data_IF_506409325492
#
_entry.id   IF_506409325492
#
_cell.length_a   1.000
_cell.length_b   1.000
_cell.length_c   1.000
_cell.angle_alpha   90.00
_cell.angle_beta   90.00
_cell.angle_gamma   90.00
#
_symmetry.space_group_name_H-M   'P 1'
#
loop_
_entity.id
_entity.type
_entity.pdbx_description
1 polymer ?
#
# COMPACT_ATOMS: atom_id res chain seq x y z
N UNK A 1 6.83 8.49 48.11
CA UNK A 1 8.24 9.60 48.06
C UNK A 1 8.61 8.18 46.58
N UNK A 2 8.24 8.70 45.62
CA UNK A 2 8.63 7.96 44.13
C UNK A 2 10.47 8.06 43.79
N UNK A 3 11.27 7.06 44.36
CA UNK A 3 12.48 7.04 43.40
C UNK A 3 12.33 7.58 42.11
N UNK A 4 13.21 8.51 41.83
CA UNK A 4 13.29 9.02 40.14
C UNK A 4 14.64 7.87 40.28
N UNK A 5 14.13 7.20 39.11
CA UNK A 5 14.98 6.26 38.56
C UNK A 5 15.61 7.74 37.39
N UNK A 6 16.96 7.48 37.61
CA UNK A 6 18.03 7.84 37.07
C UNK A 6 18.08 7.06 35.92
N UNK A 7 17.26 7.09 34.50
CA UNK A 7 17.46 6.19 33.46
C UNK A 7 18.39 7.27 32.80
N UNK A 8 19.45 6.69 32.45
CA UNK A 8 20.76 7.38 31.91
C UNK A 8 20.29 6.56 30.60
N UNK A 9 19.32 7.53 29.78
CA UNK A 9 18.90 7.07 28.63
C UNK A 9 19.63 7.52 27.49
N UNK A 10 20.75 6.54 26.83
CA UNK A 10 21.74 6.17 25.85
C UNK A 10 20.91 6.55 24.88
N UNK A 11 21.55 7.60 23.64
CA UNK A 11 21.08 8.44 22.62
C UNK A 11 21.22 7.39 21.78
N UNK A 12 21.08 6.39 21.52
CA UNK A 12 20.97 5.22 20.76
C UNK A 12 20.90 5.81 19.57
N UNK A 13 19.42 6.55 18.81
CA UNK A 13 19.18 7.26 17.87
C UNK A 13 20.24 8.01 17.16
N UNK A 14 20.63 8.78 18.27
CA UNK A 14 21.58 9.67 17.53
C UNK A 14 23.29 9.61 17.38
N UNK A 15 23.51 8.02 18.32
CA UNK A 15 24.62 7.26 18.00
C UNK A 15 24.63 6.56 16.59
N UNK A 16 23.30 6.15 15.86
CA UNK A 16 22.92 5.22 14.61
C UNK A 16 23.06 6.66 13.92
N UNK A 17 22.33 7.48 13.97
CA UNK A 17 22.67 8.26 12.42
C UNK A 17 23.86 9.11 12.60
N UNK A 18 24.74 9.13 13.64
CA UNK A 18 25.89 10.12 13.38
C UNK A 18 26.99 8.72 12.57
N UNK A 19 26.52 7.18 13.49
CA UNK A 19 27.65 5.96 12.48
C UNK A 19 27.34 6.28 10.98
N UNK A 20 26.16 5.85 10.84
CA UNK A 20 25.44 6.51 9.35
C UNK A 20 26.01 7.12 8.70
N UNK A 21 26.40 8.49 8.70
CA UNK A 21 26.38 9.56 8.31
C UNK A 21 28.18 9.30 8.17
N UNK A 22 28.96 9.10 9.26
CA UNK A 22 30.51 8.84 8.89
C UNK A 22 30.53 7.65 8.46
N UNK A 23 29.71 6.44 7.83
CA UNK A 23 29.97 5.42 6.89
C UNK A 23 29.90 6.12 5.36
N UNK A 24 28.79 7.46 5.40
CA UNK A 24 28.17 7.18 3.98
C UNK A 24 29.24 8.33 3.16
N UNK A 25 30.39 9.29 4.24
CA UNK A 25 31.24 9.97 3.84
C UNK A 25 32.63 9.31 3.55
N UNK A 26 32.88 7.92 4.32
CA UNK A 26 33.94 7.29 4.37
C UNK A 26 33.95 6.56 2.62
N UNK A 27 32.92 5.87 3.01
CA UNK A 27 32.02 4.49 1.82
C UNK A 27 30.80 4.87 1.01
N UNK A 28 30.73 5.73 0.60
CA UNK A 28 29.74 5.82 -0.82
C UNK A 28 28.99 4.93 -1.05
N UNK A 29 29.53 3.43 -1.62
CA UNK A 29 29.56 3.07 -1.96
C UNK A 29 28.44 1.71 -1.14
N UNK A 30 28.31 2.05 0.50
CA UNK A 30 27.09 1.98 1.58
C UNK A 30 25.90 2.75 1.09
N UNK A 31 25.60 3.48 0.39
CA UNK A 31 24.68 4.59 0.47
C UNK A 31 23.54 3.43 0.72
N UNK A 32 23.02 2.73 -0.55
CA UNK A 32 21.66 1.73 -0.62
C UNK A 32 21.85 1.64 0.73
N UNK A 33 22.48 0.01 1.01
CA UNK A 33 22.09 -0.22 2.38
C UNK A 33 21.79 0.75 3.42
N UNK A 34 22.61 1.77 3.88
CA UNK A 34 22.69 2.89 4.72
C UNK A 34 21.28 3.31 4.83
N UNK A 35 20.47 3.44 3.52
CA UNK A 35 19.25 4.33 2.87
C UNK A 35 18.28 2.83 3.65
N UNK A 36 18.57 1.55 3.27
CA UNK A 36 17.60 0.42 3.78
C UNK A 36 17.40 0.28 5.26
N UNK A 37 18.71 0.36 6.21
CA UNK A 37 18.54 0.68 7.51
C UNK A 37 17.84 1.64 7.98
N UNK A 38 18.61 2.43 7.58
CA UNK A 38 17.84 3.92 8.07
C UNK A 38 15.99 3.94 7.69
N UNK A 39 15.38 3.33 6.59
CA UNK A 39 13.88 3.11 6.86
C UNK A 39 13.39 1.98 7.64
N UNK A 40 14.03 1.35 7.85
CA UNK A 40 13.89 -0.25 9.04
C UNK A 40 13.97 0.50 10.15
N UNK A 41 15.36 1.39 10.50
CA UNK A 41 15.60 1.83 12.26
C UNK A 41 14.05 3.38 12.57
N UNK A 42 13.89 3.78 11.57
CA UNK A 42 13.11 4.83 11.37
C UNK A 42 11.34 3.91 11.58
N UNK A 43 11.19 2.91 10.59
CA UNK A 43 10.01 1.93 11.36
C UNK A 43 10.01 1.43 12.75
N UNK A 44 11.32 0.69 12.83
CA UNK A 44 11.20 0.30 14.24
C UNK A 44 11.19 1.47 15.77
N UNK A 45 11.75 2.75 15.45
CA UNK A 45 11.11 3.41 15.97
C UNK A 45 10.27 3.90 16.32
N UNK A 46 9.18 4.02 15.30
CA UNK A 46 7.76 4.33 15.52
C UNK A 46 7.65 2.70 16.36
N UNK A 47 7.59 1.82 15.79
CA UNK A 47 6.71 1.06 16.58
C UNK A 47 6.90 1.02 18.27
N UNK A 48 8.59 1.44 18.12
CA UNK A 48 8.87 1.59 20.21
C UNK A 48 8.08 2.57 20.31
N UNK A 49 8.14 3.61 19.52
CA UNK A 49 6.67 4.55 19.99
C UNK A 49 5.83 3.95 20.58
N UNK A 50 5.27 3.71 19.37
CA UNK A 50 3.48 3.39 19.51
C UNK A 50 3.44 2.18 20.21
N UNK A 51 4.04 1.15 20.42
CA UNK A 51 4.15 0.26 21.57
C UNK A 51 4.38 0.48 23.09
N UNK A 52 4.52 1.90 23.62
CA UNK A 52 4.70 2.52 24.68
C UNK A 52 3.46 3.43 24.96
N UNK A 53 2.16 3.39 24.07
CA UNK A 53 0.86 4.52 23.75
C UNK A 53 0.15 3.74 25.06
N UNK A 54 -0.18 4.86 25.93
CA UNK A 54 -0.67 4.85 27.05
C UNK A 54 -2.36 4.13 26.73
N UNK A 55 -2.64 4.35 25.77
CA UNK A 55 -4.35 3.20 25.41
C UNK A 55 -3.72 2.67 24.52
N UNK A 56 -4.57 1.57 25.32
CA UNK A 56 -4.07 0.07 25.17
C UNK A 56 -4.64 -0.21 23.47
N UNK A 57 -6.01 0.55 23.17
CA UNK A 57 -6.05 0.42 21.56
C UNK A 57 -5.41 1.06 20.87
N UNK A 58 -4.40 2.02 20.84
CA UNK A 58 -3.54 2.87 20.14
C UNK A 58 -2.45 1.97 20.21
N UNK A 59 -1.84 0.95 21.08
CA UNK A 59 -0.84 0.52 21.81
C UNK A 59 -0.38 -0.38 20.53
N UNK A 60 1.10 -0.46 19.52
CA UNK A 60 1.25 -1.15 18.97
C UNK A 60 1.40 -2.69 19.12
N UNK A 61 1.40 -3.91 18.60
CA UNK A 61 2.09 -4.91 18.89
C UNK A 61 3.85 -4.56 19.40
N UNK A 62 4.50 -5.11 19.95
CA UNK A 62 5.84 -4.84 19.91
C UNK A 62 6.53 -5.48 19.33
N UNK A 63 7.59 -5.44 18.30
CA UNK A 63 8.63 -5.87 17.49
C UNK A 63 9.21 -7.74 18.04
N UNK A 64 9.85 -7.61 18.80
CA UNK A 64 9.53 -8.97 19.71
C UNK A 64 8.08 -10.27 19.85
N UNK A 65 7.08 -9.39 20.05
CA UNK A 65 5.96 -10.15 20.18
C UNK A 65 5.66 -10.33 18.55
N UNK A 66 5.85 -9.55 17.43
CA UNK A 66 5.38 -9.90 16.10
C UNK A 66 6.40 -11.00 15.67
N UNK A 67 7.53 -11.18 16.19
CA UNK A 67 8.91 -12.21 15.55
C UNK A 67 8.50 -13.48 16.45
N UNK A 68 7.95 -13.47 17.70
CA UNK A 68 7.60 -14.46 18.25
C UNK A 68 6.43 -15.16 17.33
N UNK A 69 5.26 -14.41 17.22
CA UNK A 69 4.02 -15.31 16.18
C UNK A 69 4.74 -15.79 14.71
N UNK A 70 5.72 -14.86 13.86
CA UNK A 70 6.38 -15.14 13.03
C UNK A 70 7.20 -16.48 13.05
N UNK A 71 7.84 -16.70 14.51
CA UNK A 71 8.74 -17.97 14.72
C UNK A 71 8.12 -19.12 14.63
N UNK A 72 6.91 -19.11 15.89
CA UNK A 72 6.30 -19.98 16.40
C UNK A 72 4.75 -20.27 15.62
N UNK A 73 4.37 -19.31 14.62
CA UNK A 73 2.74 -19.45 13.99
C UNK A 73 2.03 -19.21 15.11
N UNK A 74 1.93 -19.15 16.25
CA UNK A 74 1.00 -18.80 17.00
C UNK A 74 0.78 -17.50 17.69
N UNK A 75 0.00 -16.62 17.76
CA UNK A 75 -0.71 -15.66 18.74
C UNK A 75 -0.63 -15.69 20.07
N UNK A 76 0.20 -16.30 21.16
CA UNK A 76 0.54 -16.25 22.14
C UNK A 76 0.18 -15.41 23.35
N UNK A 77 -0.78 -13.91 22.71
CA UNK A 77 -0.46 -12.87 22.94
C UNK A 77 -2.09 -13.10 24.30
N UNK A 78 -1.38 -13.15 25.84
CA UNK A 78 -2.83 -12.72 26.54
C UNK A 78 -3.47 -11.52 26.28
N UNK A 79 -4.54 -11.99 26.86
CA UNK A 79 -5.86 -10.53 26.54
C UNK A 79 -5.64 -9.25 27.63
N UNK A 80 -5.49 -8.79 26.62
CA UNK A 80 -5.28 -7.49 27.90
C UNK A 80 -6.36 -6.87 28.71
N UNK A 81 -6.66 -7.68 29.85
CA UNK A 81 -7.58 -6.81 30.67
C UNK A 81 -6.86 -5.36 30.98
N UNK A 82 -7.92 -4.87 30.21
CA UNK A 82 -8.23 -3.31 30.83
C UNK A 82 -8.88 -2.86 32.47
N UNK A 83 -8.56 -2.37 33.32
CA UNK A 83 -9.55 -1.56 33.88
C UNK A 83 -10.31 -0.41 33.67
N UNK A 84 -11.53 -0.24 33.97
CA UNK A 84 -11.87 0.77 33.61
C UNK A 84 -11.39 1.90 33.90
N UNK A 85 -11.66 3.12 33.26
CA UNK A 85 -10.44 4.36 33.67
C UNK A 85 -8.90 4.48 33.81
N UNK A 86 -8.52 3.06 33.77
CA UNK A 86 -7.14 2.69 33.19
C UNK A 86 -6.45 3.67 32.19
N UNK A 87 -5.41 4.30 32.55
CA UNK A 87 -5.02 5.46 31.94
C UNK A 87 -5.74 6.54 31.71
N UNK A 88 -6.57 6.63 31.89
CA UNK A 88 -7.61 7.95 31.27
C UNK A 88 -6.54 9.08 31.45
N UNK A 89 -6.28 9.67 32.34
CA UNK A 89 -5.82 10.90 32.41
C UNK A 89 -4.55 10.69 31.36
N UNK A 90 -3.76 9.73 31.24
CA UNK A 90 -2.50 9.73 30.16
C UNK A 90 -3.01 9.84 29.15
N UNK A 91 -3.88 9.03 28.42
CA UNK A 91 -4.34 9.22 26.81
C UNK A 91 -4.87 10.99 27.12
N UNK A 92 -5.95 11.13 27.74
CA UNK A 92 -6.44 12.90 27.61
C UNK A 92 -5.11 13.93 27.58
N UNK A 93 -3.81 13.74 27.94
CA UNK A 93 -2.98 14.62 28.02
C UNK A 93 -2.22 14.25 26.82
N UNK A 94 -2.06 12.99 26.52
CA UNK A 94 -1.54 12.49 24.83
C UNK A 94 -1.90 12.88 24.15
N UNK A 95 -3.51 12.65 24.02
CA UNK A 95 -4.43 13.59 23.22
C UNK A 95 -4.06 15.12 22.73
N UNK A 96 -4.10 15.84 23.87
CA UNK A 96 -3.82 17.12 24.35
C UNK A 96 -2.41 17.42 23.58
N UNK A 97 -1.64 16.88 23.11
CA UNK A 97 0.29 17.04 22.54
C UNK A 97 -0.25 16.59 21.57
N UNK A 98 -1.15 15.35 21.00
CA UNK A 98 -1.34 15.29 19.50
C UNK A 98 -1.61 16.32 18.91
N UNK A 99 -2.97 16.75 19.37
CA UNK A 99 -3.45 17.80 18.91
C UNK A 99 -2.87 19.36 18.47
N UNK A 100 -1.62 19.69 19.85
CA UNK A 100 -0.82 20.82 19.60
C UNK A 100 0.09 20.38 18.50
N UNK A 101 0.66 19.23 18.49
CA UNK A 101 1.47 18.46 17.35
C UNK A 101 0.53 19.02 15.82
N UNK A 102 -0.27 18.43 15.81
CA UNK A 102 -1.18 18.28 14.39
C UNK A 102 -1.27 19.52 13.45
N UNK A 103 -1.63 20.93 15.00
CA UNK A 103 -2.09 22.58 15.05
C UNK A 103 -0.70 22.72 14.10
N UNK A 104 0.50 22.66 14.60
CA UNK A 104 1.71 23.23 14.24
C UNK A 104 2.06 22.61 12.94
N UNK A 105 2.23 20.95 12.87
CA UNK A 105 2.16 20.49 11.54
C UNK A 105 1.57 21.19 10.04
N UNK A 106 -0.08 21.48 11.05
CA UNK A 106 -0.90 22.02 9.74
C UNK A 106 -0.07 23.45 9.35
N UNK A 107 0.09 24.59 10.13
CA UNK A 107 0.60 25.76 9.92
C UNK A 107 1.94 25.48 8.80
N UNK A 108 2.74 24.47 8.71
CA UNK A 108 3.80 24.64 8.03
C UNK A 108 3.67 23.86 6.78
N UNK A 109 2.35 22.79 6.64
CA UNK A 109 2.27 22.63 5.70
C UNK A 109 1.35 23.47 5.19
N UNK A 110 0.60 24.26 5.53
CA UNK A 110 -0.23 25.39 4.70
C UNK A 110 0.68 26.24 4.09
N UNK A 111 2.19 26.72 5.19
CA UNK A 111 3.10 27.80 4.42
C UNK A 111 3.52 26.79 3.09
N UNK A 112 4.02 25.57 3.12
CA UNK A 112 4.70 25.23 2.21
C UNK A 112 3.42 25.05 0.72
N UNK A 113 2.47 24.60 0.75
CA UNK A 113 1.39 24.57 0.07
C UNK A 113 1.65 26.06 -0.56
N UNK A 114 1.24 27.26 0.51
CA UNK A 114 1.45 28.47 0.13
C UNK A 114 2.55 28.89 -0.91
N UNK A 115 3.41 28.64 -0.54
CA UNK A 115 4.51 29.17 -1.12
C UNK A 115 5.00 28.22 -2.42
N UNK A 116 4.25 27.17 -2.46
CA UNK A 116 3.69 26.10 -4.01
C UNK A 116 3.38 26.90 -4.91
N UNK A 117 1.82 27.32 -4.27
CA UNK A 117 0.98 28.33 -4.88
C UNK A 117 1.68 29.47 -5.71
N UNK A 118 2.23 30.29 -4.70
CA UNK A 118 3.00 31.17 -5.29
C UNK A 118 3.47 31.32 -6.35
N UNK A 119 4.44 30.57 -6.29
CA UNK A 119 5.77 30.23 -7.39
C UNK A 119 5.05 29.50 -8.64
N UNK A 120 4.11 28.66 -8.31
CA UNK A 120 2.99 28.38 -9.67
C UNK A 120 1.85 29.21 -10.00
N UNK A 121 1.58 30.29 -9.28
CA UNK A 121 1.22 31.52 -9.95
C UNK A 121 2.20 32.47 -10.71
N UNK A 122 3.41 32.70 -10.47
CA UNK A 122 4.45 32.95 -11.17
C UNK A 122 4.40 32.65 -12.29
N UNK A 123 4.81 31.30 -12.85
CA UNK A 123 4.47 30.46 -13.56
C UNK A 123 3.57 30.40 -14.73
N UNK A 124 2.42 30.74 -14.13
CA UNK A 124 0.87 30.40 -15.11
C UNK A 124 1.07 31.78 -16.02
N UNK A 125 1.59 32.72 -14.88
CA UNK A 125 1.55 34.49 -15.50
C UNK A 125 2.42 34.04 -16.69
N UNK A 126 3.56 33.59 -17.04
CA UNK A 126 4.12 33.36 -18.23
C UNK A 126 3.85 32.85 -19.24
N UNK A 127 2.75 31.68 -19.23
CA UNK A 127 2.15 30.89 -20.31
C UNK A 127 0.85 30.99 -20.53
N UNK A 128 0.30 32.33 -20.49
CA UNK A 128 -1.14 32.52 -20.79
C UNK A 128 -0.88 33.58 -22.32
N UNK A 129 -0.32 32.63 -22.90
CA UNK A 129 -0.55 33.33 -24.74
C UNK A 129 -1.60 32.03 -25.33
N UNK A 130 -2.54 32.45 -25.62
CA UNK A 130 -3.75 32.36 -26.83
C UNK A 130 -3.80 31.12 -26.86
N UNK A 131 -4.87 30.07 -25.87
CA UNK A 131 -6.01 29.27 -26.32
C UNK A 131 -7.18 30.01 -26.20
N UNK A 132 -7.63 30.64 -27.42
CA UNK A 132 -9.34 31.10 -27.68
C UNK A 132 -10.03 29.57 -27.68
N UNK A 133 -10.59 29.47 -26.72
CA UNK A 133 -11.59 28.18 -26.96
C UNK A 133 -12.73 28.50 -27.84
N UNK A 134 -13.07 28.55 -28.83
CA UNK A 134 -14.29 28.62 -29.36
C UNK A 134 -15.56 27.58 -28.99
N UNK A 135 -16.21 28.24 -28.25
CA UNK A 135 -17.56 27.15 -27.98
C UNK A 135 -18.50 27.26 -28.59
N UNK A 136 -18.25 26.32 -29.81
CA UNK A 136 -19.71 25.85 -30.38
C UNK A 136 -20.29 24.16 -30.53
N UNK A 137 -19.22 23.25 -29.83
CA UNK A 137 -19.01 22.04 -29.85
C UNK A 137 -20.07 21.04 -28.23
N UNK A 138 -20.66 21.77 -27.97
CA UNK A 138 -20.79 21.79 -26.55
C UNK A 138 -21.40 20.15 -26.59
N UNK A 139 -22.28 19.43 -27.55
CA UNK A 139 -22.56 18.18 -27.16
C UNK A 139 -21.53 17.23 -27.09
N UNK A 140 -20.14 17.48 -27.63
CA UNK A 140 -18.93 16.44 -27.69
C UNK A 140 -18.33 16.42 -26.49
N UNK A 141 -18.32 17.75 -26.28
CA UNK A 141 -17.32 18.26 -25.04
C UNK A 141 -17.58 17.50 -23.40
N UNK A 142 -18.62 17.29 -23.19
CA UNK A 142 -19.21 16.72 -22.08
C UNK A 142 -18.71 14.90 -22.20
N UNK A 143 -18.60 14.50 -23.08
CA UNK A 143 -18.37 13.11 -23.04
C UNK A 143 -16.32 12.77 -23.04
N UNK A 144 -15.59 14.07 -23.53
CA UNK A 144 -14.62 13.90 -22.88
C UNK A 144 -14.16 14.27 -21.60
N UNK A 145 -15.00 15.29 -21.11
CA UNK A 145 -14.80 15.69 -19.71
C UNK A 145 -15.07 14.72 -18.51
N UNK A 146 -16.35 13.98 -19.07
CA UNK A 146 -16.74 12.71 -18.28
C UNK A 146 -15.48 11.69 -18.38
N UNK A 147 -14.99 11.41 -19.10
CA UNK A 147 -13.75 10.14 -19.37
C UNK A 147 -12.54 11.10 -18.67
N UNK A 148 -12.61 11.91 -18.76
CA UNK A 148 -10.80 12.81 -17.94
C UNK A 148 -11.40 12.80 -16.65
N UNK A 149 -12.66 13.16 -16.61
CA UNK A 149 -13.17 13.27 -14.84
C UNK A 149 -13.17 11.79 -14.04
N UNK A 150 -13.56 10.78 -15.03
CA UNK A 150 -13.13 9.42 -14.24
C UNK A 150 -11.68 9.15 -14.51
N UNK A 151 -10.79 9.34 -15.04
CA UNK A 151 -9.64 9.27 -14.83
C UNK A 151 -8.68 9.80 -13.69
N UNK A 152 -9.14 11.51 -13.58
CA UNK A 152 -8.90 11.58 -12.31
C UNK A 152 -9.66 11.71 -10.87
N UNK A 153 -10.59 10.54 -10.88
CA UNK A 153 -10.68 10.20 -10.06
C UNK A 153 -10.78 8.82 -9.04
N UNK A 154 -10.24 8.29 -10.63
CA UNK A 154 -9.89 7.31 -10.26
C UNK A 154 -8.55 7.10 -9.67
N UNK A 155 -7.44 8.27 -10.34
CA UNK A 155 -6.27 8.56 -9.90
C UNK A 155 -6.09 8.77 -7.99
N UNK A 156 -7.17 9.68 -8.01
CA UNK A 156 -7.46 10.19 -6.58
C UNK A 156 -8.03 9.38 -5.59
N UNK A 157 -8.74 7.96 -6.22
CA UNK A 157 -8.93 6.82 -5.53
C UNK A 157 -7.67 6.18 -4.73
N UNK A 158 -7.09 6.01 -5.94
CA UNK A 158 -5.65 5.20 -5.78
C UNK A 158 -4.79 5.51 -5.23
N UNK A 159 -4.93 7.15 -5.28
CA UNK A 159 -4.05 8.26 -4.33
C UNK A 159 -4.58 7.93 -2.54
N UNK A 160 -5.52 8.19 -2.59
CA UNK A 160 -6.16 7.88 -1.58
C UNK A 160 -6.20 6.19 -0.49
N UNK A 161 -6.12 5.71 -1.50
CA UNK A 161 -6.11 4.40 -0.89
C UNK A 161 -4.38 4.10 -0.87
N UNK A 162 -3.13 4.65 -1.74
CA UNK A 162 -1.99 4.22 -1.28
C UNK A 162 -1.75 5.26 0.30
N UNK A 163 -1.89 6.34 0.42
CA UNK A 163 -2.13 7.27 1.50
C UNK A 163 -2.54 6.24 2.94
N UNK A 164 -3.67 5.93 2.90
CA UNK A 164 -4.10 5.14 3.71
C UNK A 164 -3.47 4.06 3.91
N UNK A 165 -2.81 3.06 3.12
CA UNK A 165 -2.06 1.98 3.10
C UNK A 165 -0.29 2.65 4.13
N UNK A 166 -0.07 3.57 3.43
CA UNK A 166 1.07 4.12 3.88
C UNK A 166 0.99 4.75 5.48
N UNK A 167 -0.06 5.55 5.94
CA UNK A 167 -0.73 5.77 7.18
C UNK A 167 -0.51 4.62 8.16
N UNK A 168 -1.02 3.05 7.33
CA UNK A 168 -1.33 2.52 8.38
C UNK A 168 -0.16 1.69 8.96
N UNK A 169 1.08 1.55 7.70
CA UNK A 169 2.15 0.95 7.88
C UNK A 169 3.08 2.02 8.73
N UNK A 170 2.61 3.22 8.81
CA UNK A 170 3.53 4.03 9.47
C UNK A 170 3.34 3.72 11.00
N UNK A 171 2.07 3.99 11.36
CA UNK A 171 1.27 3.65 12.70
C UNK A 171 1.16 2.05 12.87
N UNK A 172 1.67 1.08 11.88
CA UNK A 172 2.13 -0.46 12.56
C UNK A 172 0.55 -0.82 12.99
N UNK A 173 -0.13 -0.66 12.04
CA UNK A 173 -1.71 -0.97 12.09
C UNK A 173 -1.48 -2.20 10.58
N UNK A 174 -1.35 -3.82 11.28
CA UNK A 174 -1.45 -4.70 9.77
C UNK A 174 -0.08 -5.22 9.92
N UNK A 175 0.14 -5.96 9.18
CA UNK A 175 1.26 -6.77 9.05
C UNK A 175 2.29 -6.48 7.95
N UNK A 176 2.32 -6.29 6.93
CA UNK A 176 2.87 -5.06 6.37
C UNK A 176 4.10 -4.27 6.57
N UNK A 177 3.95 -3.21 7.10
CA UNK A 177 5.07 -3.06 8.66
C UNK A 177 5.84 -3.72 9.13
N UNK A 178 5.55 -4.81 9.71
CA UNK A 178 6.38 -5.64 10.18
C UNK A 178 7.19 -6.33 8.79
N UNK A 179 6.59 -6.93 7.89
CA UNK A 179 7.31 -7.26 6.74
C UNK A 179 8.38 -6.15 5.45
N UNK A 180 7.75 -5.08 5.90
CA UNK A 180 8.41 -4.01 5.36
C UNK A 180 9.49 -3.96 5.81
N UNK A 181 10.08 -3.69 7.27
CA UNK A 181 11.11 -3.97 7.84
C UNK A 181 11.72 -5.20 7.73
N UNK A 182 11.08 -5.80 7.74
CA UNK A 182 12.20 -7.41 7.95
C UNK A 182 12.64 -7.40 6.27
N UNK A 183 12.01 -7.11 5.62
CA UNK A 183 12.41 -6.91 4.08
C UNK A 183 13.88 -5.71 3.55
N UNK A 184 13.61 -4.21 4.27
CA UNK A 184 14.34 -3.43 4.31
C UNK A 184 15.80 -4.25 4.89
N UNK A 185 15.70 -5.11 6.18
CA UNK A 185 16.72 -5.56 6.81
C UNK A 185 17.84 -6.37 6.38
N UNK A 186 16.62 -7.07 5.97
CA UNK A 186 17.08 -8.40 4.85
C UNK A 186 17.92 -8.07 3.55
N UNK A 187 17.36 -7.08 3.05
CA UNK A 187 17.99 -6.56 1.69
C UNK A 187 19.31 -5.57 2.15
N UNK A 188 19.07 -4.76 3.21
CA UNK A 188 20.48 -4.29 3.82
C UNK A 188 20.99 -5.34 3.96
N UNK A 189 21.34 -6.42 5.01
CA UNK A 189 22.01 -7.09 5.27
C UNK A 189 22.49 -8.19 3.90
N UNK A 190 21.86 -8.61 2.60
CA UNK A 190 22.33 -9.11 1.27
C UNK A 190 23.27 -7.89 1.04
N UNK A 191 22.94 -6.73 0.81
CA UNK A 191 23.63 -5.97 -0.42
C UNK A 191 24.93 -5.75 0.45
N UNK A 192 25.53 -5.89 2.43
CA UNK A 192 26.43 -5.55 2.60
C UNK A 192 27.05 -6.70 2.38
N UNK A 193 26.80 -8.33 2.44
CA UNK A 193 27.08 -9.54 2.50
C UNK A 193 27.87 -9.89 1.28
N UNK A 194 26.77 -9.42 -0.06
CA UNK A 194 26.78 -9.87 -1.46
C UNK A 194 27.90 -8.50 -2.04
N UNK A 195 28.07 -9.06 -3.32
CA UNK A 195 28.94 -7.91 -3.99
C UNK A 195 28.38 -7.33 -4.99
N UNK A 196 26.91 -7.09 -4.49
CA UNK A 196 25.79 -6.46 -5.39
C UNK A 196 26.18 -4.99 -6.13
N UNK A 197 27.31 -4.41 -5.93
CA UNK A 197 27.44 -3.27 -6.74
C UNK A 197 28.30 -3.78 -8.02
N UNK A 198 28.89 -4.65 -8.22
CA UNK A 198 29.53 -5.50 -9.44
C UNK A 198 28.21 -5.63 -10.49
N UNK A 199 27.31 -6.59 -9.62
CA UNK A 199 25.91 -7.11 -10.41
C UNK A 199 25.39 -5.78 -10.80
N UNK A 200 24.75 -4.93 -9.73
CA UNK A 200 24.49 -3.64 -10.39
C UNK A 200 25.09 -2.45 -11.28
N UNK A 201 26.11 -2.38 -11.45
CA UNK A 201 26.90 -2.51 -12.42
C UNK A 201 26.66 -2.71 -13.73
N UNK A 202 26.91 -4.03 -13.42
CA UNK A 202 27.00 -4.89 -14.78
C UNK A 202 25.30 -4.57 -15.71
N UNK A 203 24.17 -4.86 -14.26
CA UNK A 203 23.07 -4.56 -15.13
C UNK A 203 22.71 -3.36 -15.95
N UNK A 204 23.18 -2.03 -15.33
CA UNK A 204 23.22 -1.39 -15.70
C UNK A 204 24.15 -1.00 -16.79
N UNK A 205 25.17 -1.78 -17.26
CA UNK A 205 26.12 -1.88 -18.52
C UNK A 205 25.24 -2.17 -19.42
N UNK A 206 24.83 -3.31 -18.86
CA UNK A 206 23.95 -4.04 -20.20
C UNK A 206 22.87 -3.27 -20.70
N UNK A 207 21.95 -2.61 -19.32
CA UNK A 207 21.02 -1.77 -19.63
C UNK A 207 21.19 -0.43 -20.55
N UNK A 208 22.53 0.50 -20.15
CA UNK A 208 23.07 1.28 -21.00
C UNK A 208 23.38 0.94 -22.54
N UNK A 209 24.00 -0.56 -22.71
CA UNK A 209 24.21 -0.68 -23.70
C UNK A 209 23.36 -1.36 -25.08
N UNK A 210 21.76 -1.64 -24.16
CA UNK A 210 20.49 -2.00 -25.46
C UNK A 210 19.95 -0.99 -25.06
N UNK A 211 19.99 0.13 -24.44
CA UNK A 211 18.81 1.18 -24.28
C UNK A 211 19.79 2.25 -24.94
N UNK A 212 20.89 2.39 -24.85
CA UNK A 212 21.46 3.80 -25.03
C UNK A 212 22.54 3.47 -26.43
N UNK A 213 22.53 2.44 -26.36
CA UNK A 213 23.42 1.85 -27.64
C UNK A 213 22.87 1.56 -28.72
N UNK A 214 23.20 0.20 -29.17
CA UNK A 214 22.96 0.12 -31.14
C UNK A 214 20.98 0.54 -30.94
N UNK A 215 20.33 -0.15 -29.63
CA UNK A 215 18.95 -0.03 -29.55
C UNK A 215 18.26 1.71 -29.57
N UNK A 216 19.20 2.31 -29.31
CA UNK A 216 18.90 3.78 -29.24
C UNK A 216 18.78 4.24 -30.91
N UNK A 217 19.63 3.75 -31.67
CA UNK A 217 20.15 3.95 -33.33
C UNK A 217 18.29 3.16 -33.75
N UNK A 218 18.70 1.73 -33.42
CA UNK A 218 17.05 1.27 -34.01
C UNK A 218 16.13 1.87 -33.39
N UNK A 219 15.71 2.57 -32.06
CA UNK A 219 14.34 3.10 -32.06
C UNK A 219 14.41 4.67 -32.52
N UNK A 220 15.51 4.96 -33.17
CA UNK A 220 15.99 6.53 -34.26
C UNK A 220 15.10 6.34 -35.31
N UNK A 221 15.84 4.97 -35.69
CA UNK A 221 15.50 4.55 -37.64
C UNK A 221 14.07 4.06 -37.48
N UNK A 222 13.87 3.87 -36.44
CA UNK A 222 12.25 2.60 -36.27
C UNK A 222 11.28 3.40 -35.63
N UNK A 223 11.27 4.24 -34.47
CA UNK A 223 10.24 5.38 -34.34
C UNK A 223 10.16 6.76 -34.54
N UNK A 224 12.13 7.22 -34.88
CA UNK A 224 11.79 9.01 -35.06
C UNK A 224 12.31 9.16 -36.45
N UNK A 225 12.68 8.27 -37.03
CA UNK A 225 12.62 8.79 -38.28
C UNK A 225 11.45 8.85 -39.48
N UNK A 226 10.71 8.19 -39.56
CA UNK A 226 9.44 8.92 -39.80
C UNK A 226 8.70 10.10 -39.54
N UNK A 227 9.89 10.83 -38.34
CA UNK A 227 8.98 12.15 -37.66
C UNK A 227 10.35 13.15 -38.11
N UNK A 228 11.33 12.89 -38.89
CA UNK A 228 12.48 13.69 -38.82
C UNK A 228 12.70 13.41 -40.12
N UNK A 229 11.81 13.55 -40.93
CA UNK A 229 12.44 13.56 -42.68
C UNK A 229 13.51 14.21 -42.84
N UNK A 230 14.59 14.42 -43.81
CA UNK A 230 15.63 14.61 -43.74
C UNK A 230 15.02 16.30 -44.95
N UNK A 231 15.72 17.20 -44.34
CA UNK A 231 15.29 18.07 -45.51
C UNK A 231 15.52 18.16 -46.91
N UNK A 232 16.45 17.05 -47.47
CA UNK A 232 16.20 16.27 -48.52
C UNK A 232 15.17 15.31 -49.06
N UNK A 233 14.82 14.96 -47.91
CA UNK A 233 14.15 13.66 -47.90
C UNK A 233 12.12 14.38 -48.22
N UNK A 234 12.32 15.38 -47.64
CA UNK A 234 10.69 16.30 -47.87
C UNK A 234 10.78 17.12 -48.93
N UNK A 235 11.89 17.11 -49.59
CA UNK A 235 11.68 17.67 -51.30
C UNK A 235 11.79 16.44 -52.10
N UNK A 236 12.45 15.54 -51.78
CA UNK A 236 12.06 14.02 -52.32
C UNK A 236 10.58 13.81 -52.69
N UNK A 237 9.74 13.83 -51.31
CA UNK A 237 8.59 13.17 -50.98
C UNK A 237 7.63 14.22 -50.67
N UNK A 238 7.10 15.51 -51.61
CA UNK A 238 6.20 16.41 -51.00
C UNK A 238 4.88 15.96 -50.68
N UNK A 239 4.85 14.25 -50.57
CA UNK A 239 3.44 13.64 -49.53
C UNK A 239 4.21 13.26 -48.30
N UNK A 240 4.70 13.88 -47.97
CA UNK A 240 5.11 13.13 -46.47
C UNK A 240 3.73 13.61 -45.50
N UNK A 241 2.71 13.00 -45.43
CA UNK A 241 1.35 13.47 -44.35
C UNK A 241 2.15 13.28 -43.19
N UNK A 242 2.00 14.34 -42.17
CA UNK A 242 2.89 14.53 -40.84
C UNK A 242 1.65 13.47 -39.93
N UNK A 243 1.82 13.52 -38.51
CA UNK A 243 1.61 12.67 -37.92
C UNK A 243 0.08 12.60 -37.36
N UNK A 244 -0.43 11.58 -38.53
CA UNK A 244 -1.61 11.62 -39.03
C UNK A 244 -2.31 10.55 -37.49
N UNK A 245 -2.65 11.79 -36.21
CA UNK A 245 -2.92 10.99 -35.19
C UNK A 245 -4.42 10.31 -35.29
N UNK A 246 -5.19 10.55 -36.26
CA UNK A 246 -6.29 9.64 -37.21
C UNK A 246 -6.01 8.09 -37.16
N UNK A 247 -4.78 7.83 -38.01
CA UNK A 247 -4.15 6.70 -38.29
C UNK A 247 -3.89 5.81 -37.33
N UNK A 248 -2.92 6.38 -36.06
CA UNK A 248 -2.89 6.08 -34.62
C UNK A 248 -4.37 5.46 -34.38
N UNK A 249 -4.87 6.54 -33.79
CA UNK A 249 -6.53 6.34 -33.40
C UNK A 249 -7.51 5.04 -34.10
N UNK A 250 -6.98 5.35 -35.41
CA UNK A 250 -7.63 4.30 -36.05
C UNK A 250 -6.78 3.04 -36.19
N UNK A 251 -5.59 2.73 -35.23
CA UNK A 251 -4.89 1.47 -35.88
C UNK A 251 -5.10 -0.03 -34.98
N UNK A 252 -5.54 -1.19 -35.52
CA UNK A 252 -5.89 -2.33 -34.84
C UNK A 252 -5.72 -2.46 -33.70
N UNK A 253 -4.57 -1.93 -32.97
CA UNK A 253 -4.08 -2.07 -31.57
C UNK A 253 -4.98 -1.18 -31.01
N UNK A 254 -5.65 -0.13 -31.13
CA UNK A 254 -6.40 0.64 -30.15
C UNK A 254 -7.97 0.12 -30.28
N UNK A 255 -7.93 -0.25 -31.43
CA UNK A 255 -9.37 -0.99 -31.93
C UNK A 255 -9.36 -2.27 -30.94
N UNK A 256 -8.91 -2.83 -30.97
CA UNK A 256 -8.40 -4.12 -29.94
C UNK A 256 -8.26 -3.66 -28.58
N UNK A 257 -7.82 -2.48 -28.04
CA UNK A 257 -7.90 -2.56 -26.45
C UNK A 257 -9.26 -1.75 -26.07
N UNK A 258 -10.07 -1.16 -27.10
CA UNK A 258 -11.11 -0.95 -27.33
C UNK A 258 -12.21 -2.37 -26.63
N UNK A 259 -12.06 -2.77 -27.82
CA UNK A 259 -12.77 -4.23 -27.73
C UNK A 259 -12.78 -4.96 -26.79
N UNK A 260 -10.98 -5.60 -26.22
CA UNK A 260 -11.05 -5.53 -24.67
C UNK A 260 -11.78 -4.83 -23.59
N UNK A 261 -11.82 -3.70 -23.78
CA UNK A 261 -12.23 -2.43 -22.48
C UNK A 261 -13.46 -2.76 -22.81
N UNK A 262 -14.38 -3.26 -23.90
CA UNK A 262 -15.84 -3.10 -24.07
C UNK A 262 -16.02 -4.55 -23.78
N UNK A 263 -15.58 -5.15 -23.44
CA UNK A 263 -15.78 -6.84 -23.47
C UNK A 263 -15.57 -7.10 -21.48
N UNK A 264 -14.26 -6.52 -21.32
CA UNK A 264 -14.29 -6.46 -19.77
C UNK A 264 -15.50 -5.59 -18.80
N UNK A 265 -15.99 -4.30 -19.77
CA UNK A 265 -16.97 -3.86 -19.30
C UNK A 265 -18.32 -4.59 -18.83
N UNK A 266 -18.76 -5.19 -20.22
CA UNK A 266 -19.79 -6.08 -19.88
C UNK A 266 -19.85 -7.07 -19.44
N UNK A 267 -18.33 -7.83 -18.95
CA UNK A 267 -18.39 -9.61 -18.05
C UNK A 267 -18.76 -8.57 -16.89
N UNK A 268 -18.19 -7.42 -16.49
CA UNK A 268 -18.33 -6.30 -15.17
C UNK A 268 -19.60 -6.05 -14.79
N UNK A 269 -20.38 -5.63 -16.27
CA UNK A 269 -21.85 -5.65 -16.15
C UNK A 269 -22.72 -6.92 -15.62
N UNK A 270 -22.36 -7.69 -16.35
CA UNK A 270 -22.89 -9.41 -16.42
C UNK A 270 -22.89 -9.89 -15.16
N UNK A 271 -21.70 -9.56 -14.56
CA UNK A 271 -20.93 -10.37 -13.32
C UNK A 271 -22.01 -9.42 -12.01
N UNK A 272 -22.49 -8.23 -12.12
CA UNK A 272 -22.83 -7.23 -11.55
C UNK A 272 -24.35 -8.04 -11.17
N UNK A 273 -25.12 -8.37 -12.58
CA UNK A 273 -26.29 -8.82 -12.55
C UNK A 273 -26.73 -10.13 -12.42
N UNK A 274 -25.55 -10.96 -11.93
CA UNK A 274 -25.64 -12.08 -11.28
C UNK A 274 -25.60 -12.34 -9.74
N UNK A 275 -24.74 -11.10 -9.53
CA UNK A 275 -24.52 -10.98 -8.15
C UNK A 275 -26.08 -10.51 -8.01
N UNK A 276 -26.66 -9.57 -8.32
CA UNK A 276 -27.90 -8.34 -7.92
C UNK A 276 -28.93 -9.75 -7.92
N UNK A 277 -29.03 -10.92 -8.88
CA UNK A 277 -29.85 -12.24 -8.87
C UNK A 277 -29.54 -13.04 -8.05
N UNK A 278 -28.01 -13.50 -8.00
CA UNK A 278 -28.48 -14.51 -6.08
C UNK A 278 -28.37 -13.65 -5.10
N UNK A 279 -28.37 -12.43 -5.13
CA UNK A 279 -27.93 -12.16 -3.51
C UNK A 279 -28.90 -10.59 -3.15
N UNK A 280 -29.46 -10.70 -4.25
CA UNK A 280 -30.45 -9.11 -3.93
C UNK A 280 -29.51 -8.22 -4.47
N UNK A 281 -29.98 -6.71 -4.85
CA UNK A 281 -29.73 -5.14 -5.41
C UNK A 281 -28.48 -4.72 -4.05
N UNK A 282 -28.55 -5.52 -2.89
CA UNK A 282 -27.72 -4.52 -1.80
C UNK A 282 -26.61 -5.01 -1.88
N UNK A 283 -26.37 -6.22 -2.13
CA UNK A 283 -24.77 -6.93 -2.55
C UNK A 283 -23.59 -6.13 -2.89
N UNK A 284 -23.28 -5.39 -1.64
CA UNK A 284 -21.67 -4.87 -1.47
C UNK A 284 -20.68 -5.37 -1.60
N UNK A 285 -19.72 -5.19 -2.72
CA UNK A 285 -18.14 -5.79 -2.65
C UNK A 285 -17.71 -5.84 -0.92
N UNK A 286 -17.65 -6.74 -0.01
CA UNK A 286 -16.54 -7.07 1.04
C UNK A 286 -15.20 -6.61 0.21
N UNK A 287 -14.50 -5.67 0.64
CA UNK A 287 -13.16 -4.93 0.62
C UNK A 287 -11.86 -6.19 0.74
N UNK A 288 -11.23 -6.50 0.29
CA UNK A 288 -10.20 -8.11 0.77
C UNK A 288 -9.12 -7.28 2.38
N UNK A 289 -9.30 -5.75 1.68
CA UNK A 289 -8.45 -5.15 3.09
C UNK A 289 -9.35 -3.95 3.77
N UNK A 290 -9.58 -4.11 4.97
CA UNK A 290 -10.98 -3.43 5.56
C UNK A 290 -9.87 -1.65 5.51
N UNK A 291 -9.89 -1.20 5.04
CA UNK A 291 -9.08 0.29 4.31
C UNK A 291 -10.19 0.97 5.11
N UNK A 292 -11.96 1.02 5.21
CA UNK A 292 -12.54 1.81 5.65
C UNK A 292 -12.79 2.18 7.15
N UNK A 293 -12.66 1.07 7.59
CA UNK A 293 -12.52 1.07 9.55
C UNK A 293 -11.40 1.78 9.60
N UNK A 294 -11.88 2.89 9.79
CA UNK A 294 -11.22 3.94 11.18
C UNK A 294 -11.21 3.02 12.41
N UNK A 295 -10.14 2.74 13.11
CA UNK A 295 -10.79 1.58 14.40
C UNK A 295 -11.31 3.18 15.33
N UNK A 296 -12.48 1.69 15.92
CA UNK A 296 -13.27 2.25 16.64
C UNK A 296 -12.77 2.23 17.94
N UNK A 297 -12.19 3.24 18.28
CA UNK A 297 -11.59 3.00 19.45
C UNK A 297 -12.48 3.21 20.20
N UNK A 298 -13.18 2.15 21.08
CA UNK A 298 -13.73 2.81 21.81
C UNK A 298 -13.84 3.80 22.95
N UNK A 299 -14.73 4.79 23.43
CA UNK A 299 -14.39 5.94 24.50
C UNK A 299 -13.99 5.05 25.68
N UNK A 300 -13.67 6.28 26.56
CA UNK A 300 -13.11 5.87 27.74
C UNK A 300 -13.85 4.97 28.46
N UNK A 301 -15.58 5.45 28.94
CA UNK A 301 -16.64 5.05 29.15
C UNK A 301 -16.62 3.90 29.07
N UNK A 302 -16.62 3.48 27.77
CA UNK A 302 -16.89 2.37 27.05
C UNK A 302 -16.17 1.02 28.24
N UNK A 303 -17.04 -0.20 28.69
CA UNK A 303 -16.47 -1.03 28.75
C UNK A 303 -17.18 -2.46 28.16
N UNK A 304 -16.18 -3.33 28.22
CA UNK A 304 -16.57 -4.44 27.64
C UNK A 304 -16.27 -5.61 28.58
N UNK A 305 -17.60 -6.33 29.24
CA UNK A 305 -16.57 -7.75 30.00
C UNK A 305 -16.96 -8.65 28.92
N UNK A 306 -15.84 -9.87 29.19
CA UNK A 306 -15.66 -11.02 28.21
C UNK A 306 -16.96 -11.88 28.57
N UNK A 307 -17.84 -11.96 27.86
CA UNK A 307 -19.01 -13.16 27.85
C UNK A 307 -18.18 -14.15 28.64
N UNK A 308 -18.39 -14.57 30.07
CA UNK A 308 -18.16 -15.52 30.32
C UNK A 308 -19.19 -16.41 30.26
N UNK A 309 -18.73 -17.54 29.21
CA UNK A 309 -19.80 -18.50 28.70
C UNK A 309 -20.44 -18.91 29.87
N UNK A 310 -21.92 -19.60 29.87
CA UNK A 310 -22.87 -19.93 31.26
C UNK A 310 -21.82 -20.85 31.79
N UNK A 311 -21.51 -20.40 33.32
CA UNK A 311 -21.62 -20.65 34.45
C UNK A 311 -22.55 -20.36 34.96
N UNK A 312 -23.65 -20.68 34.20
CA UNK A 312 -25.35 -21.45 34.86
C UNK A 312 -25.61 -19.56 35.30
N UNK A 313 -25.29 -18.56 35.19
CA UNK A 313 -26.27 -17.35 35.76
C UNK A 313 -26.33 -15.83 34.80
N UNK A 314 -26.19 -16.10 33.61
CA UNK A 314 -26.49 -14.97 32.90
C UNK A 314 -27.77 -14.81 32.14
N UNK A 315 -28.70 -14.27 33.08
CA UNK A 315 -29.85 -13.96 32.66
C UNK A 315 -30.16 -13.57 30.78
N UNK A 316 -30.55 -13.97 29.85
CA UNK A 316 -31.49 -13.23 28.71
C UNK A 316 -29.91 -13.42 27.64
N UNK A 317 -28.93 -13.51 27.34
CA UNK A 317 -28.55 -14.02 25.66
C UNK A 317 -28.56 -14.69 25.41
N UNK A 318 -29.29 -15.17 24.12
CA UNK A 318 -29.80 -16.12 23.29
C UNK A 318 -28.30 -16.74 23.37
N UNK A 319 -27.98 -17.55 23.23
CA UNK A 319 -27.09 -19.04 23.42
C UNK A 319 -26.33 -19.57 22.00
N UNK A 320 -25.12 -18.80 21.53
CA UNK A 320 -24.10 -18.92 20.51
C UNK A 320 -24.23 -20.56 20.21
N UNK A 321 -24.53 -20.82 19.44
CA UNK A 321 -24.30 -22.08 18.94
C UNK A 321 -22.98 -22.95 19.28
N UNK A 322 -23.11 -24.08 19.77
CA UNK A 322 -21.54 -24.67 20.30
C UNK A 322 -20.75 -24.47 19.16
N UNK A 323 -21.46 -24.60 17.73
CA UNK A 323 -20.49 -24.79 16.55
C UNK A 323 -19.74 -23.86 16.42
N UNK A 324 -20.60 -22.55 16.23
CA UNK A 324 -19.90 -21.15 16.43
C UNK A 324 -18.62 -20.64 17.66
N UNK A 325 -19.41 -21.19 19.07
CA UNK A 325 -17.79 -21.19 20.08
C UNK A 325 -16.64 -21.78 19.73
N UNK A 326 -16.40 -22.61 18.53
CA UNK A 326 -15.56 -23.17 17.96
C UNK A 326 -14.38 -22.26 16.79
N UNK A 327 -15.26 -21.04 16.25
CA UNK A 327 -14.45 -19.91 15.39
C UNK A 327 -13.62 -19.68 16.16
N UNK A 328 -12.38 -20.01 15.81
CA UNK A 328 -10.80 -19.20 16.19
C UNK A 328 -10.54 -18.30 15.54
N UNK A 329 -11.32 -17.28 15.74
CA UNK A 329 -10.66 -16.09 15.02
C UNK A 329 -9.26 -16.07 15.20
N UNK A 330 -8.90 -16.09 13.86
CA UNK A 330 -7.20 -15.65 13.91
C UNK A 330 -6.77 -14.73 13.03
N UNK A 331 -6.04 -14.41 14.38
CA UNK A 331 -5.78 -12.67 13.85
C UNK A 331 -4.89 -12.37 13.00
N UNK A 332 -5.75 -11.64 11.89
CA UNK A 332 -4.65 -11.61 10.67
C UNK A 332 -5.22 -12.65 9.29
N UNK A 333 -6.40 -13.54 9.47
CA UNK A 333 -6.95 -14.34 8.38
C UNK A 333 -7.09 -13.54 7.83
N UNK A 334 -6.51 -13.77 6.27
CA UNK A 334 -7.26 -13.33 4.88
C UNK A 334 -8.79 -13.67 4.73
N UNK A 335 -9.43 -13.47 4.74
CA UNK A 335 -11.38 -13.85 4.96
C UNK A 335 -11.56 -13.73 3.30
N UNK A 336 -10.94 -14.05 2.51
CA UNK A 336 -11.32 -14.28 0.87
C UNK A 336 -12.64 -15.01 0.82
N UNK A 337 -13.73 -14.15 -0.06
CA UNK A 337 -14.86 -15.15 -0.33
C UNK A 337 -16.36 -14.03 -0.77
N UNK A 338 -17.10 -14.52 -1.72
CA UNK A 338 -18.19 -14.21 -1.82
C UNK A 338 -19.39 -14.29 -1.17
N UNK A 339 -19.55 -13.81 0.19
CA UNK A 339 -20.50 -13.81 1.30
C UNK A 339 -20.33 -15.39 2.17
N UNK A 340 -19.66 -15.95 2.54
CA UNK A 340 -19.07 -17.18 3.28
C UNK A 340 -17.43 -17.66 3.49
N UNK A 341 -16.95 -17.50 4.47
CA UNK A 341 -16.00 -17.31 5.08
C UNK A 341 -15.20 -19.12 4.65
N UNK A 342 -15.13 -19.11 3.41
CA UNK A 342 -14.28 -20.44 3.43
C UNK A 342 -13.15 -20.15 3.93
N UNK A 343 -12.06 -20.92 5.06
CA UNK A 343 -11.15 -21.07 5.58
C UNK A 343 -10.53 -21.71 3.78
N UNK A 344 -9.65 -20.90 3.53
CA UNK A 344 -8.58 -21.43 2.38
C UNK A 344 -7.63 -22.07 3.08
N UNK A 345 -7.96 -23.38 3.06
CA UNK A 345 -7.45 -24.92 3.21
C UNK A 345 -6.56 -24.81 1.61
N UNK A 346 -5.30 -23.99 2.38
CA UNK A 346 -4.09 -24.51 1.30
C UNK A 346 -4.41 -25.54 0.69
N UNK A 347 -4.29 -25.57 -1.01
CA UNK A 347 -4.81 -26.54 -1.16
C UNK A 347 -3.20 -27.51 -1.78
N UNK A 348 -3.02 -28.43 -0.45
CA UNK A 348 -1.61 -28.71 -0.36
C UNK A 348 -2.41 -30.14 -0.04
N UNK A 349 -3.59 -30.80 -0.81
CA UNK A 349 -4.11 -32.46 -0.74
C UNK A 349 -4.21 -32.67 -2.12
N UNK A 350 -3.38 -32.27 -3.42
CA UNK A 350 -3.60 -32.69 -4.29
C UNK A 350 -2.24 -33.66 -4.82
N UNK A 351 -1.28 -34.07 -3.79
CA UNK A 351 -0.46 -34.86 -3.88
C UNK A 351 -0.45 -36.33 -3.00
N UNK A 352 -1.56 -36.73 -2.58
CA UNK A 352 -1.79 -37.58 -2.13
C UNK A 352 -2.70 -38.59 -2.08
N UNK A 353 -3.35 -38.02 -3.57
CA UNK A 353 -4.03 -39.49 -4.28
C UNK A 353 -3.51 -40.19 -5.26
N UNK A 354 -2.25 -40.60 -5.33
CA UNK A 354 -1.71 -40.77 -6.55
C UNK A 354 -0.65 -42.88 -5.66
N UNK A 355 -0.94 -43.72 -4.49
CA UNK A 355 -1.04 -44.74 -4.23
C UNK A 355 -2.30 -45.68 -3.70
N UNK A 356 -3.27 -45.45 -4.56
CA UNK A 356 -4.12 -47.30 -4.08
C UNK A 356 -3.55 -47.98 -5.65
N UNK A 357 -2.67 -48.43 -5.39
CA UNK A 357 -2.26 -49.70 -6.17
C UNK A 357 -3.42 -50.91 -6.37
N UNK A 358 -3.60 -51.45 -7.49
CA UNK A 358 -4.54 -52.13 -7.86
C UNK A 358 -3.84 -53.92 -7.63
N UNK A 359 -3.83 -54.19 -6.59
CA UNK A 359 -3.52 -55.69 -6.67
C UNK A 359 -4.60 -56.34 -6.64
N UNK A 360 -4.25 -56.49 -7.87
CA UNK A 360 -4.79 -57.94 -8.37
C UNK A 360 -4.14 -58.92 -8.30
N UNK A 361 -5.48 -60.20 -7.60
CA UNK A 361 -5.47 -61.40 -7.61
C UNK A 361 -3.89 -62.54 -7.44
N UNK A 362 -3.69 -63.07 -6.90
CA UNK A 362 -3.22 -64.65 -7.22
C UNK A 362 -3.26 -65.55 -6.20
N UNK A 363 -4.07 -66.81 -6.48
CA UNK A 363 -4.33 -67.86 -5.81
C UNK A 363 -5.54 -67.99 -4.82
#
# INVERSE_FOLDING_TARGET
IGKKTFNIWFPVHSMFVFTMAVLVIETPRNIPPIICFSIAWLLLSLNFHGSRHPSAWRRCKSVDELNKVMMVGESRHGTIRIKPNEFKNEAQLRDKLDDVKAKRMKGLFFELIGTGLKVRKVYSKTNMENIAINTQDEARGWKFLKTYLYYIHTMLASLCTYLNMFRNTMNWRGYLAHQLTLYTVTLGVAWVLLPIDYLVCWVLRILVWTFLGPGMKLVDIFMFHPYYATREELEANPKFEGWNLEKLLDSEALEKMGEAARLAGEEALKLKDMRSYHFGELSQLIPSSDSSRFPCVPLPSSSAEPYAGDDEKSDGFVDIPTKQKRWRYIPGQRLDGHMIHRLVRSINKDMDSTQEGDDVNTF
#
